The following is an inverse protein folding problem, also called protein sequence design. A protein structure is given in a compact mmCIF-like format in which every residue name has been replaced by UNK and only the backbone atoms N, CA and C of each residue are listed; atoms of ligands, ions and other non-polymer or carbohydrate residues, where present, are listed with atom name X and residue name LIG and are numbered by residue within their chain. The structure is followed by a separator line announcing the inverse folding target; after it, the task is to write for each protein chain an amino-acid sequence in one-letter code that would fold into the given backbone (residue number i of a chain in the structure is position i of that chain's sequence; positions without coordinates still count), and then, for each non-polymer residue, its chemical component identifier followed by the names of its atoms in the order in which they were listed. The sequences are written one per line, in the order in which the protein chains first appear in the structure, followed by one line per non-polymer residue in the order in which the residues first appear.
data_IF_504951624041
#
_entry.id   IF_504951624041
#
_cell.length_a   1.000
_cell.length_b   1.000
_cell.length_c   1.000
_cell.angle_alpha   90.00
_cell.angle_beta   90.00
_cell.angle_gamma   90.00
#
_symmetry.space_group_name_H-M   'P 1'
#
loop_
_entity.id
_entity.type
_entity.pdbx_description
1 polymer ?
#
# COMPACT_ATOMS: atom_id res chain seq x y z
N UNK A 1 -16.51 -12.90 -17.82
CA UNK A 1 -14.81 -12.84 -17.85
C UNK A 1 -14.78 -12.50 -16.37
N UNK A 2 -13.28 -13.15 -15.91
CA UNK A 2 -13.58 -13.76 -14.71
C UNK A 2 -11.86 -13.01 -14.03
N UNK A 3 -12.03 -12.20 -12.90
CA UNK A 3 -11.18 -11.83 -12.12
C UNK A 3 -10.41 -12.75 -11.36
N UNK A 4 -9.45 -12.48 -11.15
CA UNK A 4 -8.69 -13.34 -9.52
C UNK A 4 -9.24 -12.39 -8.35
N UNK A 5 -9.87 -13.15 -7.54
CA UNK A 5 -9.70 -12.29 -5.89
C UNK A 5 -8.49 -12.48 -5.23
N UNK A 6 -7.81 -11.30 -4.75
CA UNK A 6 -6.07 -11.81 -3.88
C UNK A 6 -6.77 -10.76 -2.77
N UNK A 7 -6.76 -11.53 -1.61
CA UNK A 7 -6.94 -10.79 -0.40
C UNK A 7 -5.87 -10.64 0.05
N UNK A 8 -5.67 -8.88 0.52
CA UNK A 8 -4.48 -8.37 1.28
C UNK A 8 -5.23 -7.67 2.27
N UNK A 9 -5.09 -8.04 3.73
CA UNK A 9 -5.68 -7.38 4.63
C UNK A 9 -4.14 -6.32 5.04
N UNK A 10 -5.01 -4.99 5.14
CA UNK A 10 -4.00 -3.96 5.02
C UNK A 10 -4.55 -2.65 5.89
N UNK A 11 -4.92 -1.77 4.82
CA UNK A 11 -5.69 -0.55 4.43
C UNK A 11 -6.95 -0.84 5.28
N UNK A 12 -7.89 -1.72 5.10
CA UNK A 12 -8.83 -2.51 5.99
C UNK A 12 -8.87 -4.11 5.96
N UNK A 13 -9.11 -5.01 7.34
CA UNK A 13 -9.27 -6.57 7.42
C UNK A 13 -9.48 -7.05 6.09
N UNK A 14 -11.28 -6.44 5.76
CA UNK A 14 -11.51 -6.90 4.08
C UNK A 14 -10.93 -6.38 2.90
N UNK A 15 -9.81 -5.65 3.12
CA UNK A 15 -9.44 -5.70 1.69
C UNK A 15 -8.87 -6.08 0.64
N UNK A 16 -9.35 -6.57 -0.74
CA UNK A 16 -9.38 -7.42 -2.15
C UNK A 16 -8.61 -6.62 -3.04
N UNK A 17 -7.55 -6.93 -4.09
CA UNK A 17 -7.31 -6.87 -5.13
C UNK A 17 -8.35 -7.55 -6.37
N UNK A 18 -8.28 -7.30 -7.09
CA UNK A 18 -9.08 -7.78 -8.13
C UNK A 18 -8.01 -7.74 -9.43
N UNK A 19 -7.73 -9.46 -9.94
CA UNK A 19 -6.70 -9.20 -10.87
C UNK A 19 -7.47 -9.81 -12.38
N UNK A 20 -7.04 -9.20 -13.51
CA UNK A 20 -7.69 -9.17 -14.91
C UNK A 20 -6.12 -9.95 -15.51
N UNK A 21 -6.21 -10.85 -15.71
CA UNK A 21 -5.21 -11.76 -16.13
C UNK A 21 -5.38 -11.40 -18.04
N UNK A 22 -6.03 -11.22 -18.32
CA UNK A 22 -6.76 -11.24 -20.01
C UNK A 22 -5.63 -9.55 -20.28
N UNK A 23 -5.93 -8.80 -19.56
CA UNK A 23 -5.71 -7.51 -19.71
C UNK A 23 -4.31 -7.24 -18.94
N UNK A 24 -3.59 -7.82 -18.18
CA UNK A 24 -2.83 -7.87 -17.10
C UNK A 24 -2.67 -6.33 -16.28
N UNK A 25 -4.22 -6.10 -15.78
CA UNK A 25 -4.27 -5.23 -14.62
C UNK A 25 -5.03 -5.52 -13.63
N UNK A 26 -4.32 -5.41 -12.38
CA UNK A 26 -4.64 -4.73 -11.17
C UNK A 26 -5.82 -3.92 -10.73
N UNK A 27 -6.72 -4.35 -10.07
CA UNK A 27 -7.53 -3.02 -9.61
C UNK A 27 -7.36 -3.28 -7.76
N UNK A 28 -6.72 -2.77 -7.67
CA UNK A 28 -5.82 -2.51 -5.95
C UNK A 28 -6.38 -1.72 -4.87
N UNK A 29 -7.40 -0.73 -5.63
CA UNK A 29 -8.15 -0.29 -4.42
C UNK A 29 -7.07 0.83 -3.70
N UNK A 30 -7.42 0.74 -2.13
CA UNK A 30 -6.52 1.29 -1.37
C UNK A 30 -5.22 0.71 -0.37
N UNK A 31 -4.84 -0.29 -1.88
CA UNK A 31 -4.25 -1.49 -0.90
C UNK A 31 -2.60 -1.19 -1.94
N UNK A 32 -2.47 -0.87 -2.79
CA UNK A 32 -1.12 -0.72 -3.96
C UNK A 32 -1.72 0.14 -4.48
N UNK A 33 -0.74 1.10 -3.67
CA UNK A 33 -1.35 2.63 -4.19
C UNK A 33 0.03 3.67 -3.85
N UNK A 34 -0.40 4.77 -4.20
CA UNK A 34 1.01 5.98 -3.84
C UNK A 34 0.46 6.77 -2.13
N UNK A 35 -0.47 6.68 -2.09
CA UNK A 35 -0.68 7.27 -0.49
C UNK A 35 -1.40 5.98 0.22
N UNK A 36 -0.92 5.21 1.29
CA UNK A 36 -1.53 4.42 2.23
C UNK A 36 -1.83 5.08 3.50
N UNK A 37 -3.11 4.85 3.66
CA UNK A 37 -3.43 5.08 5.21
C UNK A 37 -3.63 3.72 6.13
N UNK A 38 -2.84 3.32 7.01
CA UNK A 38 -2.48 1.87 7.40
C UNK A 38 -2.70 2.56 9.46
N UNK A 39 -3.66 1.40 9.88
CA UNK A 39 -3.50 1.11 10.79
C UNK A 39 -5.45 1.85 11.80
N UNK A 40 -5.93 3.06 11.04
CA UNK A 40 -6.62 3.03 11.46
C UNK A 40 -7.98 2.52 12.24
N UNK A 41 -8.42 1.21 11.48
CA UNK A 41 -9.69 0.44 11.84
C UNK A 41 -8.86 -1.02 12.26
N UNK A 42 -7.83 -1.36 12.98
CA UNK A 42 -7.88 -2.78 13.57
C UNK A 42 -7.26 -3.22 12.16
N UNK A 43 -5.88 -3.37 11.63
CA UNK A 43 -5.41 -4.70 11.11
C UNK A 43 -4.57 -5.40 11.37
N UNK A 44 -4.07 -6.03 10.45
CA UNK A 44 -2.86 -7.06 10.66
C UNK A 44 -1.59 -6.03 10.75
N UNK A 45 -0.29 -7.03 11.53
CA UNK A 45 0.66 -5.97 11.58
C UNK A 45 1.39 -5.99 10.48
N UNK A 46 2.46 -4.76 10.93
CA UNK A 46 2.93 -4.17 8.97
C UNK A 46 3.83 -5.26 8.25
N UNK A 47 4.29 -6.15 9.16
CA UNK A 47 5.44 -7.41 8.73
C UNK A 47 4.56 -8.43 8.12
N UNK A 48 3.42 -8.86 8.23
CA UNK A 48 2.57 -9.59 7.85
C UNK A 48 1.89 -8.89 6.62
N UNK A 49 1.85 -7.66 6.50
CA UNK A 49 0.54 -6.78 5.48
C UNK A 49 2.06 -6.60 4.03
N UNK A 50 3.21 -6.45 4.59
CA UNK A 50 4.26 -6.64 3.60
C UNK A 50 4.87 -7.67 3.08
N UNK A 51 4.70 -9.25 3.82
CA UNK A 51 4.58 -10.60 3.11
C UNK A 51 3.46 -11.20 2.52
N UNK A 52 2.08 -10.29 2.70
CA UNK A 52 1.21 -10.41 1.50
C UNK A 52 1.21 -9.69 0.58
N UNK A 53 1.95 -8.43 0.21
CA UNK A 53 2.00 -7.54 -1.00
C UNK A 53 3.39 -8.54 -1.40
N UNK A 54 3.95 -9.04 -1.06
CA UNK A 54 5.26 -9.94 -1.56
C UNK A 54 5.19 -10.54 -2.84
N UNK A 55 3.52 -11.37 -2.18
CA UNK A 55 3.26 -12.20 -3.57
C UNK A 55 2.09 -11.78 -4.55
N UNK A 56 2.42 -10.41 -4.61
CA UNK A 56 2.13 -9.20 -5.75
C UNK A 56 3.19 -9.31 -7.07
N UNK A 57 4.10 -9.50 -6.45
CA UNK A 57 5.87 -10.39 -7.06
C UNK A 57 5.42 -11.05 -8.41
N UNK A 58 4.95 -12.15 -7.91
CA UNK A 58 4.48 -13.30 -9.13
C UNK A 58 3.26 -13.20 -9.42
N UNK A 59 2.41 -11.86 -9.20
CA UNK A 59 0.93 -11.99 -9.89
C UNK A 59 0.77 -11.88 -11.61
N UNK A 60 0.67 -12.01 -12.36
CA UNK A 60 0.54 -11.85 -14.02
C UNK A 60 0.20 -10.64 -14.47
N UNK A 61 0.33 -9.56 -14.14
CA UNK A 61 -0.30 -7.77 -14.16
C UNK A 61 1.12 -7.27 -14.34
N UNK A 62 0.88 -5.68 -15.44
CA UNK A 62 1.82 -5.10 -15.76
C UNK A 62 1.69 -4.13 -14.67
N UNK A 63 0.38 -3.55 -15.01
CA UNK A 63 -0.20 -1.92 -14.00
C UNK A 63 -1.06 -2.25 -13.05
N UNK A 64 -1.75 -1.41 -12.19
CA UNK A 64 -2.46 -1.59 -11.19
C UNK A 64 -2.95 -0.23 -11.40
N UNK A 65 -4.48 -0.39 -10.99
CA UNK A 65 -4.98 0.83 -10.74
C UNK A 65 -5.68 0.99 -9.47
N UNK A 66 -5.42 2.31 -8.87
CA UNK A 66 -5.84 2.17 -7.68
C UNK A 66 -6.54 3.59 -7.15
N UNK A 67 -7.25 3.30 -5.82
CA UNK A 67 -9.07 3.86 -6.03
C UNK A 67 -8.51 5.48 -6.15
N UNK A 68 -7.54 5.87 -6.10
CA UNK A 68 -7.07 7.61 -5.58
C UNK A 68 -6.01 8.20 -6.69
N UNK A 69 -5.58 6.93 -7.53
CA UNK A 69 -4.30 7.61 -8.03
C UNK A 69 -4.81 8.12 -9.79
N UNK A 70 -4.51 9.09 -10.11
CA UNK A 70 -4.99 9.49 -11.34
C UNK A 70 -4.69 8.52 -12.39
N UNK A 71 -2.97 8.06 -12.32
CA UNK A 71 -2.40 7.35 -13.50
C UNK A 71 -2.28 5.64 -13.15
N UNK A 72 -1.94 4.83 -14.25
CA UNK A 72 -1.59 3.58 -13.05
C UNK A 72 -0.19 3.58 -12.73
N UNK A 73 -0.53 2.64 -12.09
CA UNK A 73 1.30 2.29 -11.07
C UNK A 73 1.74 1.08 -11.95
N UNK A 74 2.90 1.15 -11.95
CA UNK A 74 3.61 -0.18 -12.89
C UNK A 74 4.30 -0.85 -11.63
N UNK A 75 4.26 -2.36 -12.02
CA UNK A 75 4.18 -3.15 -11.16
C UNK A 75 5.72 -3.03 -10.52
N UNK A 76 6.64 -2.35 -10.72
CA UNK A 76 7.87 -1.87 -10.13
C UNK A 76 7.43 -0.96 -8.67
N UNK A 77 6.35 -0.30 -8.68
CA UNK A 77 5.70 0.44 -7.54
C UNK A 77 5.50 -0.63 -6.30
N UNK A 78 5.75 -1.94 -6.01
CA UNK A 78 5.59 -2.78 -5.13
C UNK A 78 6.91 -3.32 -4.31
N UNK A 79 8.27 -2.46 -4.99
CA UNK A 79 9.19 -2.49 -4.46
C UNK A 79 9.29 -0.74 -3.43
N UNK A 80 9.32 -0.30 -4.14
CA UNK A 80 8.72 1.20 -3.63
C UNK A 80 8.27 1.34 -2.50
N UNK A 81 7.15 0.32 -2.53
CA UNK A 81 6.56 0.26 -1.45
C UNK A 81 6.98 0.00 -0.11
N UNK A 82 7.77 -1.55 -0.09
CA UNK A 82 8.04 -2.72 0.75
C UNK A 82 9.25 -2.28 1.04
N UNK A 83 10.36 -1.05 0.42
CA UNK A 83 11.10 -0.51 1.07
C UNK A 83 10.88 0.44 1.96
N UNK A 84 9.86 1.42 1.81
CA UNK A 84 9.50 2.32 2.39
C UNK A 84 8.90 2.07 3.87
N UNK A 85 7.84 1.08 3.43
CA UNK A 85 7.42 0.55 4.72
C UNK A 85 8.47 -0.27 5.90
N UNK A 86 9.49 -0.74 5.35
CA UNK A 86 10.57 -1.91 5.99
C UNK A 86 11.74 -0.79 6.07
N UNK A 87 12.07 0.13 5.95
CA UNK A 87 13.20 0.50 5.52
C UNK A 87 13.20 2.24 6.30
N UNK A 88 12.41 2.78 5.69
CA UNK A 88 12.20 4.01 5.92
C UNK A 88 11.07 4.81 7.03
N UNK A 89 9.62 3.72 7.30
CA UNK A 89 9.01 3.77 8.27
C UNK A 89 9.27 4.54 9.06
N UNK A 90 10.22 2.92 10.28
CA UNK A 90 10.87 3.00 11.35
C UNK A 90 11.84 4.11 11.80
N UNK A 91 12.37 5.19 10.98
CA UNK A 91 13.13 6.69 10.95
C UNK A 91 12.32 7.47 10.40
N UNK A 92 10.79 7.56 10.09
CA UNK A 92 10.06 8.88 9.81
C UNK A 92 10.26 10.05 10.67
N UNK A 93 10.09 11.33 10.31
CA UNK A 93 10.50 12.43 11.09
C UNK A 93 8.99 12.60 11.61
N UNK A 94 8.38 12.57 10.50
CA UNK A 94 7.30 13.54 10.46
C UNK A 94 6.19 12.44 11.65
N UNK A 95 5.39 13.14 12.74
CA UNK A 95 4.74 12.54 13.81
C UNK A 95 3.45 13.35 14.50
N UNK A 96 2.48 12.80 14.25
CA UNK A 96 1.84 13.68 14.94
C UNK A 96 0.64 12.71 15.89
N UNK A 97 0.62 13.60 17.00
CA UNK A 97 0.14 12.47 18.31
C UNK A 97 -1.49 12.89 17.88
N UNK A 98 -2.41 12.21 17.69
CA UNK A 98 -3.88 12.28 18.13
C UNK A 98 -4.14 11.32 19.26
N UNK A 99 -4.98 12.34 20.05
CA UNK A 99 -5.60 11.89 21.38
C UNK A 99 -6.40 10.73 21.41
N UNK A 100 -7.05 10.42 20.74
CA UNK A 100 -8.16 9.38 20.45
C UNK A 100 -7.68 8.21 19.36
N UNK A 101 -6.99 8.45 18.93
CA UNK A 101 -6.30 7.30 17.58
C UNK A 101 -5.22 7.06 17.91
N UNK A 102 -3.96 7.77 18.72
CA UNK A 102 -2.62 7.40 19.47
C UNK A 102 -1.87 8.15 18.11
N UNK A 103 -0.59 7.58 18.15
CA UNK A 103 0.19 8.44 17.59
C UNK A 103 0.06 7.89 16.15
N UNK A 104 -0.09 9.13 14.66
CA UNK A 104 0.24 8.92 13.59
C UNK A 104 1.84 9.26 13.12
N UNK A 105 2.32 8.15 12.44
CA UNK A 105 3.45 8.25 11.57
C UNK A 105 3.39 8.62 10.36
N UNK A 106 3.85 9.85 9.86
CA UNK A 106 4.01 9.95 8.46
C UNK A 106 5.19 10.13 7.64
N UNK A 107 5.28 8.99 6.82
CA UNK A 107 6.27 8.96 5.53
C UNK A 107 6.16 9.41 4.55
N UNK A 108 6.97 10.42 3.93
CA UNK A 108 6.95 10.85 2.62
C UNK A 108 8.33 10.33 1.97
N UNK A 109 8.22 9.74 0.58
CA UNK A 109 9.27 9.08 0.26
C UNK A 109 9.08 9.84 -1.13
N UNK A 110 9.84 11.36 -1.49
CA UNK A 110 9.93 11.63 -2.25
C UNK A 110 10.07 11.01 -3.59
N UNK A 111 9.72 11.71 -4.69
CA UNK A 111 10.10 11.16 -6.03
C UNK A 111 10.51 12.15 -6.86
N UNK A 112 11.91 11.87 -7.76
CA UNK A 112 11.86 12.67 -8.77
C UNK A 112 11.47 12.61 -10.12
N UNK A 113 9.92 11.51 -10.03
CA UNK A 113 9.20 11.47 -11.05
C UNK A 113 7.91 11.20 -10.16
N UNK A 114 6.51 11.61 -10.83
CA UNK A 114 5.22 10.91 -10.69
C UNK A 114 5.03 9.74 -10.48
N UNK A 115 6.05 9.01 -10.88
CA UNK A 115 5.66 7.43 -10.98
C UNK A 115 6.44 6.05 -9.75
N UNK A 116 7.76 7.34 -8.85
CA UNK A 116 7.83 6.31 -8.35
C UNK A 116 8.05 7.44 -6.44
N UNK A 117 7.20 8.03 -6.32
CA UNK A 117 6.54 8.61 -4.97
C UNK A 117 5.70 7.51 -4.23
N UNK A 118 5.82 7.55 -3.01
CA UNK A 118 5.15 6.86 -2.26
C UNK A 118 4.92 7.71 -0.41
N UNK A 119 3.74 8.02 -0.51
CA UNK A 119 3.33 8.13 0.82
C UNK A 119 2.62 7.65 1.75
N UNK A 120 2.78 7.23 2.92
CA UNK A 120 2.35 6.82 4.05
C UNK A 120 1.90 7.26 5.21
N UNK A 121 0.31 7.08 5.95
CA UNK A 121 0.45 7.80 6.95
C UNK A 121 0.00 6.57 8.19
N UNK A 122 0.53 5.78 8.96
CA UNK A 122 0.12 5.09 9.81
C UNK A 122 0.08 5.19 11.35
N UNK A 123 -1.53 4.92 11.60
CA UNK A 123 -1.58 5.21 13.09
C UNK A 123 -1.40 3.67 13.50
N UNK A 124 -0.60 4.00 14.96
CA UNK A 124 0.14 3.23 15.97
C UNK A 124 -0.49 3.61 17.34
N UNK A 125 -0.93 2.70 17.50
CA UNK A 125 -1.65 3.06 18.88
C UNK A 125 -0.42 3.27 19.71
N UNK A 126 -0.84 4.25 21.17
CA UNK A 126 0.48 4.40 21.99
C UNK A 126 0.40 3.15 22.86
#
# INVERSE_FOLDING_TARGET
RLLDVIHIPGHTLGSILLLDRNTRILLSGDTFTRRLLYGISGTVPLDEFCNRLRLLENAPFDYAYSAHDRCPLPKGHLHTMIDAIEHDLPHAKRKFFIPFAGKLLCLTRGAETELGYFDMAYWKKA
#
